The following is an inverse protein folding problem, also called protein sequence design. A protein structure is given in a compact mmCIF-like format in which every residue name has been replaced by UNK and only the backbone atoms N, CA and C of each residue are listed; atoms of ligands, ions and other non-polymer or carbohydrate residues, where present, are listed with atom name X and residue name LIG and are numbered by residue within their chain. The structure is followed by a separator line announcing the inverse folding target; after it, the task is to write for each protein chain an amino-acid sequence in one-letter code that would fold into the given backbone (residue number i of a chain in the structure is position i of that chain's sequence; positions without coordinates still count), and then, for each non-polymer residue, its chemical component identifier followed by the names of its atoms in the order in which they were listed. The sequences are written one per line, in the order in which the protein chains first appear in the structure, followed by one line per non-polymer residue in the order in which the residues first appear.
data_IF_756837038566
#
_entry.id   IF_756837038566
#
_cell.length_a   1.000
_cell.length_b   1.000
_cell.length_c   1.000
_cell.angle_alpha   90.00
_cell.angle_beta   90.00
_cell.angle_gamma   90.00
#
_symmetry.space_group_name_H-M   'P 1'
#
loop_
_entity.id
_entity.type
_entity.pdbx_description
1 polymer ?
#
# COMPACT_ATOMS: atom_id res chain seq x y z
N UNK A 1 19.16 -11.20 25.03
CA UNK A 1 17.86 -11.33 24.42
C UNK A 1 17.58 -9.78 24.84
N UNK A 2 18.29 -8.93 23.96
CA UNK A 2 17.37 -7.43 23.65
C UNK A 2 16.41 -7.27 23.53
N UNK A 3 15.81 -6.42 24.70
CA UNK A 3 14.11 -6.22 24.72
C UNK A 3 14.01 -5.10 23.35
N UNK A 4 13.02 -5.53 22.85
CA UNK A 4 12.16 -4.71 21.85
C UNK A 4 11.73 -2.84 22.47
N UNK A 5 12.58 -2.18 22.77
CA UNK A 5 11.84 -1.03 23.40
C UNK A 5 10.95 -0.60 21.94
N UNK A 6 9.77 -0.32 22.57
CA UNK A 6 8.80 0.33 21.67
C UNK A 6 9.11 1.19 21.79
N UNK A 7 9.87 1.94 20.12
CA UNK A 7 10.19 3.66 20.20
C UNK A 7 8.68 4.26 19.78
N UNK A 8 8.50 4.79 20.72
CA UNK A 8 7.32 5.93 21.07
C UNK A 8 7.61 6.98 19.74
N UNK A 9 8.17 7.32 18.48
CA UNK A 9 8.29 7.99 17.35
C UNK A 9 7.05 7.75 16.92
N UNK A 10 6.53 6.35 16.37
CA UNK A 10 5.23 5.81 15.98
C UNK A 10 3.86 6.37 16.15
N UNK A 11 3.95 6.58 17.40
CA UNK A 11 2.84 7.57 18.20
C UNK A 11 2.66 9.22 17.18
N UNK A 12 3.54 9.56 16.81
CA UNK A 12 3.48 11.20 15.71
C UNK A 12 3.11 10.91 14.94
N UNK A 13 3.37 9.74 13.79
CA UNK A 13 2.78 9.88 12.53
C UNK A 13 1.89 9.55 12.54
N UNK A 14 0.86 8.54 13.42
CA UNK A 14 -0.45 8.32 13.35
C UNK A 14 -1.07 9.15 13.74
N UNK A 15 -0.61 10.02 14.92
CA UNK A 15 -1.46 11.04 15.35
C UNK A 15 -1.64 12.63 14.56
N UNK A 16 -0.94 12.47 13.65
CA UNK A 16 -0.49 13.57 12.23
C UNK A 16 -1.44 13.44 11.30
N UNK A 17 -1.60 12.12 10.99
CA UNK A 17 -2.41 11.83 9.88
C UNK A 17 -3.92 11.44 10.06
N UNK A 18 -4.49 12.22 8.83
CA UNK A 18 -6.19 12.73 9.15
C UNK A 18 -6.69 11.34 8.07
N UNK A 19 -7.03 10.59 8.79
CA UNK A 19 -7.88 9.28 8.30
C UNK A 19 -8.60 9.49 7.24
N UNK A 20 -9.46 10.09 6.17
CA UNK A 20 -10.58 10.22 5.74
C UNK A 20 -11.28 8.45 5.30
N UNK A 21 -10.79 7.54 4.58
CA UNK A 21 -11.47 6.74 4.32
C UNK A 21 -10.40 5.20 4.82
N UNK A 22 -11.18 4.29 4.91
CA UNK A 22 -10.75 2.74 5.52
C UNK A 22 -11.39 1.67 4.80
N UNK A 23 -10.69 1.26 3.63
CA UNK A 23 -11.03 -0.43 3.54
C UNK A 23 -10.28 -1.12 4.79
N UNK A 24 -11.31 -1.99 5.63
CA UNK A 24 -10.67 -3.31 6.41
C UNK A 24 -10.01 -4.39 5.39
N UNK A 25 -9.52 -5.04 6.17
CA UNK A 25 -9.37 -6.47 5.32
C UNK A 25 -10.50 -7.24 5.32
N UNK A 26 -10.63 -7.34 3.63
CA UNK A 26 -11.44 -8.20 3.14
C UNK A 26 -10.61 -9.47 2.81
N UNK A 27 -10.86 -10.60 3.27
CA UNK A 27 -10.59 -12.22 2.67
C UNK A 27 -10.99 -12.60 1.68
N UNK A 28 -12.06 -12.14 0.72
CA UNK A 28 -11.66 -12.50 -0.70
C UNK A 28 -11.08 -11.67 -1.44
N UNK A 29 -11.02 -10.06 -1.11
CA UNK A 29 -9.58 -9.71 -1.81
C UNK A 29 -8.39 -9.52 -1.51
N UNK A 30 -8.19 -10.25 -0.08
CA UNK A 30 -6.71 -10.16 0.03
C UNK A 30 -6.11 -9.07 1.16
N UNK A 31 -6.91 -8.00 1.33
CA UNK A 31 -5.92 -6.37 1.24
C UNK A 31 -7.18 -6.01 1.97
N UNK A 32 -6.24 -4.89 2.21
CA UNK A 32 -6.81 -3.48 3.13
C UNK A 32 -6.02 -2.14 3.01
N UNK A 33 -7.11 -1.25 2.46
CA UNK A 33 -6.45 -0.02 2.02
C UNK A 33 -6.64 1.55 3.25
N UNK A 34 -6.18 2.69 3.26
CA UNK A 34 -6.12 3.41 4.29
C UNK A 34 -6.21 4.37 3.30
N UNK A 35 -6.80 5.66 3.24
CA UNK A 35 -6.61 7.20 2.50
C UNK A 35 -6.53 8.07 3.52
N UNK A 36 -5.41 8.84 3.61
CA UNK A 36 -4.90 9.93 4.60
C UNK A 36 -4.96 11.12 3.53
N UNK A 37 -5.25 12.46 4.03
CA UNK A 37 -5.60 13.61 3.58
C UNK A 37 -4.01 13.94 3.58
N UNK A 38 -3.04 14.46 2.25
CA UNK A 38 -1.89 15.26 2.44
C UNK A 38 -2.19 16.62 2.44
N UNK A 39 -3.37 16.77 1.93
CA UNK A 39 -3.71 18.64 1.70
C UNK A 39 -5.25 18.57 1.29
N UNK A 40 -6.21 20.26 1.28
CA UNK A 40 -7.12 19.97 1.47
C UNK A 40 -7.55 19.38 -0.17
N UNK A 41 -6.83 19.60 -0.76
CA UNK A 41 -7.14 18.75 -2.46
C UNK A 41 -6.10 17.56 -3.03
N UNK A 42 -5.57 17.04 -1.59
CA UNK A 42 -4.65 15.94 -2.00
C UNK A 42 -4.58 14.55 -1.19
N UNK A 43 -5.11 13.26 -1.68
CA UNK A 43 -5.12 12.44 -0.80
C UNK A 43 -3.76 11.17 -0.80
N UNK A 44 -3.47 10.09 0.05
CA UNK A 44 -2.63 9.50 -0.58
C UNK A 44 -3.31 8.17 0.20
N UNK A 45 -3.44 6.89 -1.10
CA UNK A 45 -3.83 5.79 -0.68
C UNK A 45 -2.57 5.05 -0.13
N UNK A 46 -3.05 4.12 1.39
CA UNK A 46 -1.62 3.13 1.07
C UNK A 46 -2.89 1.64 1.22
N UNK A 47 -2.44 1.05 0.49
CA UNK A 47 -2.48 -0.45 0.55
C UNK A 47 -1.61 -1.80 0.91
N UNK A 48 -2.16 -2.62 1.76
CA UNK A 48 -1.45 -3.75 2.39
C UNK A 48 -2.37 -4.99 1.79
N UNK A 49 -1.78 -5.78 1.94
CA UNK A 49 -2.61 -7.13 1.68
C UNK A 49 -1.20 -8.62 1.62
N UNK A 50 -1.61 -9.89 0.59
CA UNK A 50 -0.66 -10.68 0.07
C UNK A 50 -0.11 -10.03 -1.38
N UNK A 51 1.09 -10.24 -0.76
CA UNK A 51 2.03 -9.94 -2.08
C UNK A 51 2.11 -10.05 -3.46
N UNK A 52 1.48 -11.21 -4.09
CA UNK A 52 1.06 -11.63 -5.31
C UNK A 52 -0.68 -10.23 -5.56
N UNK A 53 -1.33 -10.34 -4.91
CA UNK A 53 -2.11 -9.89 -4.85
C UNK A 53 -2.25 -8.03 -5.07
N UNK A 54 -1.70 -7.89 -4.26
CA UNK A 54 -1.63 -5.90 -4.35
C UNK A 54 -0.28 -5.79 -5.55
N UNK A 55 0.65 -6.57 -5.89
CA UNK A 55 1.57 -6.41 -6.92
C UNK A 55 0.38 -6.58 -8.14
N UNK A 56 -0.28 -7.25 -8.40
CA UNK A 56 -1.30 -7.54 -9.46
C UNK A 56 -1.89 -6.05 -10.15
N UNK A 57 -2.18 -5.10 -8.46
CA UNK A 57 -2.78 -4.07 -8.82
C UNK A 57 -2.05 -2.83 -9.32
N UNK A 58 -0.84 -3.11 -8.88
CA UNK A 58 0.96 -2.02 -9.15
C UNK A 58 1.14 -1.70 -10.67
N UNK A 59 0.90 -0.20 -10.91
CA UNK A 59 1.20 0.29 -12.25
C UNK A 59 2.69 0.72 -12.34
N UNK A 60 3.00 0.92 -11.23
CA UNK A 60 4.40 1.87 -11.04
C UNK A 60 5.52 0.99 -9.83
N UNK A 61 6.22 1.78 -9.85
CA UNK A 61 7.23 1.21 -8.88
C UNK A 61 8.20 2.58 -8.34
N UNK A 62 8.49 2.59 -7.04
CA UNK A 62 9.17 3.67 -6.26
C UNK A 62 10.70 2.67 -6.29
N UNK A 63 11.31 3.63 -6.73
CA UNK A 63 12.90 3.37 -6.77
C UNK A 63 13.11 3.92 -5.85
N UNK A 64 15.06 3.64 -4.99
CA UNK A 64 15.62 4.14 -4.08
C UNK A 64 16.13 5.23 -3.75
N UNK A 65 15.88 6.05 -5.23
CA UNK A 65 16.33 7.62 -5.51
C UNK A 65 15.13 8.50 -5.10
N UNK A 66 13.86 7.22 -5.37
CA UNK A 66 12.41 8.41 -4.67
C UNK A 66 11.75 8.82 -6.17
N UNK A 67 12.70 8.29 -7.18
CA UNK A 67 11.81 8.24 -8.55
C UNK A 67 10.74 6.79 -8.59
N UNK A 68 9.95 7.61 -9.26
CA UNK A 68 8.84 6.53 -9.28
C UNK A 68 9.32 5.98 -11.24
N UNK A 69 8.98 4.70 -11.68
CA UNK A 69 8.79 4.13 -12.68
C UNK A 69 7.63 3.27 -12.74
N UNK A 70 7.22 3.34 -15.03
CA UNK A 70 6.30 2.34 -15.10
C UNK A 70 6.73 0.59 -14.63
N UNK A 71 5.57 0.24 -13.85
CA UNK A 71 6.12 -1.29 -13.35
C UNK A 71 5.15 -2.26 -14.54
N UNK A 72 5.82 -2.68 -15.67
CA UNK A 72 5.50 -3.57 -16.47
C UNK A 72 5.47 -4.71 -15.82
N UNK A 73 4.16 -5.41 -16.80
CA UNK A 73 4.13 -7.23 -16.09
C UNK A 73 5.05 -8.11 -16.13
N UNK A 74 6.50 -7.99 -17.30
CA UNK A 74 7.08 -8.69 -17.00
C UNK A 74 7.99 -8.07 -15.87
N UNK A 75 8.53 -7.02 -15.29
CA UNK A 75 8.87 -6.92 -14.30
C UNK A 75 7.99 -7.21 -12.85
N UNK A 76 6.82 -6.81 -13.32
CA UNK A 76 5.69 -7.45 -12.15
C UNK A 76 6.20 -9.12 -11.76
N UNK A 77 5.94 -9.51 -13.13
CA UNK A 77 5.94 -11.10 -13.05
C UNK A 77 7.77 -11.62 -12.45
N UNK A 78 8.51 -10.73 -12.73
CA UNK A 78 9.70 -11.12 -12.07
C UNK A 78 10.28 -10.73 -10.56
N UNK A 79 9.55 -10.00 -10.20
CA UNK A 79 9.32 -9.73 -8.59
C UNK A 79 8.44 -11.30 -7.85
N UNK A 80 7.42 -11.37 -8.39
CA UNK A 80 6.95 -12.63 -8.16
C UNK A 80 7.64 -13.63 -8.21
N UNK A 81 8.11 -14.21 -9.21
CA UNK A 81 8.88 -15.31 -9.46
C UNK A 81 10.62 -15.62 -8.15
N UNK A 82 11.18 -14.25 -8.32
CA UNK A 82 12.48 -14.18 -7.69
C UNK A 82 12.34 -14.02 -6.45
N UNK A 83 11.52 -12.86 -5.98
CA UNK A 83 11.37 -12.53 -4.78
C UNK A 83 10.13 -13.75 -3.89
N UNK A 84 8.61 -13.25 -4.75
CA UNK A 84 7.77 -13.61 -3.61
C UNK A 84 7.57 -15.28 -3.55
N UNK A 85 7.76 -15.83 -4.65
CA UNK A 85 7.78 -17.29 -4.57
C UNK A 85 9.04 -18.08 -3.48
N UNK A 86 10.05 -17.33 -3.97
CA UNK A 86 11.41 -17.72 -3.15
C UNK A 86 11.37 -17.62 -1.34
N UNK A 87 10.81 -16.46 -1.55
CA UNK A 87 10.57 -16.12 0.27
C UNK A 87 9.39 -17.16 0.59
N UNK A 88 8.46 -17.08 0.01
CA UNK A 88 7.24 -18.83 0.58
C UNK A 88 7.76 -19.37 0.69
N UNK A 89 8.64 -20.09 -0.53
CA UNK A 89 9.56 -21.67 -0.21
C UNK A 89 10.61 -21.65 0.65
N UNK A 90 10.35 -20.37 1.97
CA UNK A 90 11.08 -20.47 2.97
C UNK A 90 10.06 -20.17 3.73
N UNK A 91 9.06 -20.64 4.17
CA UNK A 91 7.97 -20.01 5.11
C UNK A 91 7.96 -18.89 5.73
N UNK A 92 7.96 -17.96 4.51
CA UNK A 92 8.34 -16.62 5.30
C UNK A 92 7.04 -15.84 5.08
N UNK A 93 5.99 -15.22 5.56
CA UNK A 93 4.93 -14.85 5.25
C UNK A 93 5.52 -13.32 4.76
N UNK A 94 5.25 -13.44 3.22
CA UNK A 94 5.25 -11.90 2.45
C UNK A 94 4.16 -10.94 2.75
N UNK A 95 4.24 -9.49 2.91
CA UNK A 95 3.18 -8.52 2.14
C UNK A 95 3.96 -7.64 1.26
N UNK A 96 2.80 -7.29 0.13
CA UNK A 96 3.17 -6.41 -0.35
C UNK A 96 2.60 -4.51 0.56
N UNK A 97 3.55 -3.80 0.21
CA UNK A 97 2.74 -2.62 0.12
C UNK A 97 2.84 -1.99 -0.91
N UNK A 98 1.80 -1.14 -1.17
CA UNK A 98 2.00 0.07 -2.38
C UNK A 98 0.91 1.37 -1.75
N UNK A 99 1.32 2.79 -2.65
CA UNK A 99 0.64 3.89 -2.41
C UNK A 99 0.37 4.25 -3.54
N UNK A 100 -0.78 5.23 -3.78
CA UNK A 100 -0.96 5.99 -4.84
C UNK A 100 -1.17 7.26 -4.09
N UNK A 101 -0.92 8.61 -4.73
CA UNK A 101 -1.28 9.54 -4.75
C UNK A 101 -2.68 10.15 -5.37
N UNK A 102 -3.71 10.59 -4.96
CA UNK A 102 -4.87 11.60 -5.73
C UNK A 102 -5.28 12.73 -5.27
N UNK A 103 -5.15 13.67 -6.51
CA UNK A 103 -5.65 14.82 -6.83
C UNK A 103 -7.29 14.92 -6.26
N UNK A 104 -7.56 14.69 -5.16
CA UNK A 104 -8.89 14.66 -4.52
C UNK A 104 -9.21 14.79 -3.35
N UNK A 105 -10.45 16.01 -3.14
CA UNK A 105 -10.26 16.40 -1.62
C UNK A 105 -11.20 15.01 -0.46
N UNK A 106 -10.37 14.77 0.56
CA UNK A 106 -10.99 14.03 1.34
C UNK A 106 -12.24 13.81 1.46
N UNK A 107 -13.29 14.33 1.54
CA UNK A 107 -14.31 14.67 1.02
C UNK A 107 -15.10 13.80 -0.08
N UNK A 108 -14.23 14.09 -1.20
CA UNK A 108 -14.59 13.67 -2.37
C UNK A 108 -14.08 12.12 -2.31
N UNK A 109 -13.07 11.57 -1.62
CA UNK A 109 -12.38 10.28 -1.61
C UNK A 109 -13.31 9.45 -0.30
N UNK A 110 -13.74 10.09 0.44
CA UNK A 110 -14.82 9.66 1.40
C UNK A 110 -16.21 8.59 0.82
N UNK A 111 -16.30 9.07 -0.71
CA UNK A 111 -17.46 8.46 -1.28
C UNK A 111 -17.15 7.73 -2.12
N UNK A 112 -16.21 7.28 -2.55
CA UNK A 112 -15.16 6.48 -3.53
C UNK A 112 -16.22 5.10 -3.07
N UNK A 113 -16.32 4.67 -4.08
CA UNK A 113 -16.81 2.92 -4.21
C UNK A 113 -15.40 2.25 -4.44
N UNK A 114 -15.14 1.04 -3.68
CA UNK A 114 -13.75 0.63 -3.49
C UNK A 114 -13.00 0.37 -4.54
N UNK A 115 -13.42 -0.12 -5.60
CA UNK A 115 -12.64 -0.67 -6.93
C UNK A 115 -11.76 0.61 -7.01
N UNK A 116 -12.35 2.40 -6.58
CA UNK A 116 -11.98 3.17 -7.32
C UNK A 116 -10.59 3.63 -5.98
N UNK A 117 -10.83 3.39 -4.75
CA UNK A 117 -9.72 3.76 -4.35
C UNK A 117 -8.82 2.02 -4.36
N UNK A 118 -9.52 1.22 -5.00
CA UNK A 118 -7.89 0.14 -4.92
C UNK A 118 -7.59 -0.53 -6.57
N UNK A 119 -7.84 0.37 -7.14
CA UNK A 119 -7.41 0.50 -8.54
C UNK A 119 -5.80 1.42 -8.61
N UNK A 120 -5.13 0.48 -9.52
CA UNK A 120 -3.75 1.18 -9.87
C UNK A 120 -2.94 1.46 -8.41
N UNK A 121 -2.64 0.69 -7.54
CA UNK A 121 -2.11 0.88 -6.40
C UNK A 121 -0.50 1.01 -6.60
#
# INVERSE_FOLDING_TARGET
MQAWQRDNSKNHVRKEASICHMLTFNSAKKRMSVVVSLSATRCRIFSKGASEIVLELCTSQLHLDGSTAAFPAAERNAVNANIIDKYTSQEYRTLCLAFRDVDASPDAVKTWPDEDVERDL
#
